data_IF_867078533749
#
_entry.id   IF_867078533749
#
_cell.length_a   1.000
_cell.length_b   1.000
_cell.length_c   1.000
_cell.angle_alpha   90.00
_cell.angle_beta   90.00
_cell.angle_gamma   90.00
#
_symmetry.space_group_name_H-M   'P 1'
#
loop_
_entity.id
_entity.type
_entity.pdbx_description
1 polymer ?
#
# COMPACT_ATOMS: atom_id res chain seq x y z
N UNK A 1 26.43 12.55 14.54
CA UNK A 1 25.67 13.25 13.34
C UNK A 1 24.84 12.46 12.65
N UNK A 2 23.72 13.25 12.44
CA UNK A 2 22.88 12.92 11.81
C UNK A 2 22.59 12.33 10.81
N UNK A 3 22.85 10.64 10.68
CA UNK A 3 23.20 9.76 9.18
C UNK A 3 21.96 9.92 8.58
N UNK A 4 22.32 9.74 7.22
CA UNK A 4 21.02 9.57 6.39
C UNK A 4 21.05 8.20 5.29
N UNK A 5 20.03 7.63 5.84
CA UNK A 5 20.17 6.23 4.80
C UNK A 5 18.75 6.35 3.84
N UNK A 6 19.05 6.09 2.50
CA UNK A 6 17.97 5.72 1.87
C UNK A 6 16.96 4.78 2.50
N UNK A 7 15.40 5.27 2.18
CA UNK A 7 13.97 4.59 2.83
C UNK A 7 14.50 3.33 2.28
N UNK A 8 14.31 2.79 0.80
CA UNK A 8 14.68 1.46 0.87
C UNK A 8 15.46 0.71 1.21
N UNK A 9 16.69 1.14 1.46
CA UNK A 9 18.06 0.13 1.98
C UNK A 9 17.81 -0.16 3.46
N UNK A 10 16.64 1.02 4.09
CA UNK A 10 15.97 0.85 5.26
C UNK A 10 14.89 -0.33 5.14
N UNK A 11 14.30 -0.25 4.19
CA UNK A 11 13.26 -1.59 4.04
C UNK A 11 14.07 -3.31 3.99
N UNK A 12 15.05 -2.98 3.07
CA UNK A 12 15.36 -4.12 2.72
C UNK A 12 16.32 -4.47 4.35
N UNK A 13 16.81 -3.55 5.04
CA UNK A 13 17.73 -4.25 6.04
C UNK A 13 17.22 -4.61 7.04
N UNK A 14 15.98 -3.79 7.78
CA UNK A 14 14.87 -4.01 8.75
C UNK A 14 13.57 -5.31 8.30
N UNK A 15 13.63 -5.17 7.10
CA UNK A 15 12.34 -5.78 6.37
C UNK A 15 10.69 -4.79 6.67
N UNK A 16 10.74 -3.86 7.26
CA UNK A 16 9.70 -3.19 7.46
C UNK A 16 10.09 -1.37 7.45
N UNK A 17 9.14 -0.71 7.08
CA UNK A 17 8.82 0.77 7.47
C UNK A 17 7.53 1.04 8.07
N UNK A 18 7.77 1.70 8.79
CA UNK A 18 5.77 2.18 9.66
C UNK A 18 6.13 3.89 9.33
N UNK A 19 4.81 4.15 9.30
CA UNK A 19 4.34 5.86 9.73
C UNK A 19 4.87 6.32 11.08
N UNK A 20 5.20 7.31 11.22
CA UNK A 20 6.02 8.05 12.05
C UNK A 20 7.54 8.38 11.80
N UNK A 21 7.83 7.54 11.06
CA UNK A 21 9.52 7.85 10.50
C UNK A 21 9.61 9.01 10.02
N UNK A 22 10.75 9.35 10.68
CA UNK A 22 11.19 10.71 10.38
C UNK A 22 12.06 10.71 9.13
N UNK A 23 11.80 11.30 8.22
CA UNK A 23 12.13 11.33 6.54
C UNK A 23 12.98 12.44 5.62
N UNK A 24 13.28 13.02 5.28
CA UNK A 24 13.78 14.20 4.52
C UNK A 24 13.86 13.63 3.03
N UNK A 25 14.19 14.93 2.15
CA UNK A 25 14.24 14.72 0.46
C UNK A 25 15.67 15.87 0.53
N UNK A 26 16.11 16.20 -0.36
CA UNK A 26 17.12 16.93 -0.79
C UNK A 26 16.90 18.37 -0.59
N UNK A 27 15.32 18.66 -0.46
CA UNK A 27 15.20 20.04 -0.48
C UNK A 27 14.44 20.24 1.28
N UNK A 28 14.05 18.97 1.44
CA UNK A 28 12.58 19.45 2.57
C UNK A 28 13.08 18.71 3.83
N UNK A 29 13.71 18.60 4.74
CA UNK A 29 14.32 18.53 6.03
C UNK A 29 14.10 17.89 6.89
N UNK A 30 12.50 18.77 7.22
CA UNK A 30 11.82 18.13 8.40
C UNK A 30 10.12 17.41 7.73
N UNK A 31 10.34 16.50 8.09
CA UNK A 31 8.92 15.70 7.34
C UNK A 31 8.68 14.12 8.48
N UNK A 32 7.81 13.77 8.37
CA UNK A 32 7.01 12.03 8.82
C UNK A 32 6.21 11.63 7.79
N UNK A 33 6.57 10.40 7.95
CA UNK A 33 5.66 9.34 6.96
C UNK A 33 4.35 9.26 7.75
N UNK A 34 3.33 9.82 7.23
CA UNK A 34 2.01 9.92 7.17
C UNK A 34 1.49 8.00 7.03
N UNK A 35 1.89 7.97 5.59
CA UNK A 35 1.56 6.37 5.53
C UNK A 35 1.74 5.80 4.32
N UNK A 36 1.47 4.90 3.73
CA UNK A 36 2.12 3.87 2.41
C UNK A 36 0.92 3.84 1.19
N UNK A 37 1.19 4.19 0.23
CA UNK A 37 0.01 3.57 -0.63
C UNK A 37 0.60 2.45 -1.52
N UNK A 38 -0.47 1.19 -2.18
CA UNK A 38 0.23 -0.11 -2.56
C UNK A 38 0.06 0.26 -3.87
N UNK A 39 0.72 0.16 -4.98
CA UNK A 39 0.68 0.15 -6.29
C UNK A 39 1.04 -0.78 -7.05
N UNK A 40 0.49 -0.96 -8.78
CA UNK A 40 0.39 -1.83 -9.28
C UNK A 40 2.08 -1.95 -10.31
N UNK A 41 2.37 -2.63 -10.72
CA UNK A 41 3.29 -2.86 -11.13
C UNK A 41 3.77 -1.69 -12.75
N UNK A 42 2.64 -1.70 -13.51
CA UNK A 42 2.26 -1.60 -14.97
C UNK A 42 2.00 -0.17 -14.33
N UNK A 43 1.63 0.38 -13.20
CA UNK A 43 1.27 1.87 -13.17
C UNK A 43 2.53 2.83 -13.73
N UNK A 44 2.49 2.95 -14.83
CA UNK A 44 2.89 4.29 -15.35
C UNK A 44 2.33 5.37 -15.22
N UNK A 45 1.13 5.23 -14.21
CA UNK A 45 0.37 6.67 -13.44
C UNK A 45 1.63 7.27 -12.70
N UNK A 46 2.53 7.03 -11.84
CA UNK A 46 3.43 8.28 -11.61
C UNK A 46 4.66 8.55 -12.19
N UNK A 47 4.79 7.48 -13.22
CA UNK A 47 5.46 8.61 -14.72
C UNK A 47 4.95 9.27 -15.74
N UNK A 48 3.79 9.18 -15.88
CA UNK A 48 2.63 10.02 -16.41
C UNK A 48 2.18 11.27 -15.88
N UNK A 49 2.55 11.37 -14.40
CA UNK A 49 1.73 12.30 -13.42
C UNK A 49 3.26 12.77 -13.21
N UNK A 50 4.10 12.61 -12.78
CA UNK A 50 5.11 13.13 -11.74
C UNK A 50 7.04 13.16 -12.49
N UNK A 51 7.05 12.35 -13.78
CA UNK A 51 7.81 12.77 -14.60
C UNK A 51 8.10 14.21 -15.58
N UNK A 52 7.00 15.27 -15.51
CA UNK A 52 7.18 16.00 -16.11
C UNK A 52 6.86 16.97 -15.11
N UNK A 53 7.63 17.71 -14.75
CA UNK A 53 7.71 19.19 -14.37
C UNK A 53 5.90 20.01 -14.39
N UNK A 54 5.91 19.83 -13.09
CA UNK A 54 4.80 20.87 -12.47
C UNK A 54 3.80 20.73 -11.12
N UNK A 55 4.47 21.06 -9.69
CA UNK A 55 4.06 20.79 -8.75
C UNK A 55 2.59 21.53 -8.07
N UNK A 56 1.42 21.76 -9.50
CA UNK A 56 0.57 22.81 -9.35
C UNK A 56 -0.38 22.26 -10.22
N UNK A 57 -0.38 21.24 -10.88
CA UNK A 57 -1.13 21.16 -11.80
C UNK A 57 -2.45 19.71 -11.88
N UNK A 58 -1.18 18.42 -10.91
CA UNK A 58 -1.84 17.17 -10.66
C UNK A 58 -1.89 17.23 -9.25
N UNK A 59 -1.64 17.65 -8.65
CA UNK A 59 -1.92 18.04 -6.68
C UNK A 59 -3.54 18.56 -6.78
N UNK A 60 -4.33 19.36 -7.97
CA UNK A 60 -5.83 20.22 -7.21
C UNK A 60 -6.50 18.71 -7.68
N UNK A 61 -6.19 17.43 -8.26
CA UNK A 61 -6.94 16.09 -7.89
C UNK A 61 -6.69 15.07 -7.58
N UNK A 62 -6.00 15.83 -6.26
CA UNK A 62 -5.60 14.34 -5.33
C UNK A 62 -5.64 14.54 -3.90
N UNK A 63 -6.79 14.41 -3.59
CA UNK A 63 -7.31 14.64 -1.90
C UNK A 63 -6.60 13.02 -0.76
N UNK A 64 -6.18 14.00 -0.26
CA UNK A 64 -5.87 12.92 1.23
C UNK A 64 -7.34 12.98 2.18
N UNK A 65 -7.65 12.12 2.54
CA UNK A 65 -9.11 11.99 3.09
C UNK A 65 -8.69 10.71 4.43
N UNK A 66 -8.19 11.01 5.15
CA UNK A 66 -7.73 10.03 6.83
C UNK A 66 -7.31 9.31 6.14
N UNK A 67 -7.47 8.03 6.04
CA UNK A 67 -6.95 6.56 5.36
C UNK A 67 -6.71 6.28 4.13
N UNK A 68 -7.30 7.53 3.51
CA UNK A 68 -7.22 7.07 1.89
C UNK A 68 -6.96 8.20 1.11
N UNK A 69 -6.31 8.03 -0.40
CA UNK A 69 -5.73 8.26 -0.76
C UNK A 69 -6.99 8.73 -2.10
N UNK A 70 -8.01 10.00 -2.67
CA UNK A 70 -8.63 10.08 -3.68
C UNK A 70 -7.70 10.81 -5.12
N UNK A 71 -7.96 10.05 -6.15
CA UNK A 71 -7.75 10.69 -7.14
C UNK A 71 -9.34 10.66 -8.41
N UNK A 72 -8.97 12.53 -8.32
CA UNK A 72 -10.02 12.52 -9.64
C UNK A 72 -9.32 12.67 -11.22
N UNK A 73 -9.92 11.69 -11.60
CA UNK A 73 -9.13 11.50 -13.34
C UNK A 73 -10.78 11.68 -14.21
N UNK A 74 -10.86 12.43 -15.15
CA UNK A 74 -12.14 12.57 -16.25
C UNK A 74 -13.11 12.37 -15.63
N UNK A 75 -13.43 12.79 -14.43
CA UNK A 75 -15.01 13.05 -13.45
C UNK A 75 -15.17 11.28 -13.00
N UNK A 76 -14.10 10.37 -12.86
CA UNK A 76 -13.70 9.04 -11.83
C UNK A 76 -12.86 9.44 -10.99
N UNK A 77 -13.58 9.01 -9.72
CA UNK A 77 -12.58 8.76 -8.78
C UNK A 77 -12.17 7.33 -8.76
N UNK A 78 -10.69 7.46 -8.57
CA UNK A 78 -10.38 6.21 -8.10
C UNK A 78 -9.80 6.34 -6.41
N UNK A 79 -10.07 5.66 -5.33
CA UNK A 79 -9.72 5.43 -3.89
C UNK A 79 -8.68 4.16 -3.55
N UNK A 80 -7.46 4.65 -2.72
CA UNK A 80 -6.36 4.12 -2.52
C UNK A 80 -6.34 4.21 -1.16
N UNK A 81 -6.03 2.95 -0.31
CA UNK A 81 -5.95 2.53 1.21
C UNK A 81 -4.54 3.32 1.37
N UNK A 82 -4.22 4.45 2.33
CA UNK A 82 -3.51 4.84 3.20
C UNK A 82 -2.83 3.71 4.57
N UNK A 83 -1.93 2.95 4.65
CA UNK A 83 -1.62 1.99 5.43
C UNK A 83 -0.51 2.55 5.71
N UNK A 84 -0.02 1.72 7.18
CA UNK A 84 0.68 2.46 8.20
C UNK A 84 1.76 2.06 8.57
N UNK A 85 2.49 0.35 7.43
CA UNK A 85 3.20 -0.24 7.21
C UNK A 85 3.58 -0.78 5.93
N UNK A 86 4.75 -1.11 5.66
CA UNK A 86 5.06 -1.35 5.02
C UNK A 86 6.18 -3.11 5.26
N UNK A 87 6.00 -4.07 4.53
CA UNK A 87 7.02 -5.13 4.66
C UNK A 87 7.83 -5.71 3.88
N UNK A 88 8.83 -6.22 3.39
CA UNK A 88 8.97 -7.69 3.03
C UNK A 88 8.21 -8.50 2.86
N UNK A 89 8.26 -9.29 1.85
CA UNK A 89 7.68 -10.29 2.22
C UNK A 89 9.10 -11.70 2.36
N UNK A 90 8.99 -12.23 3.93
CA UNK A 90 10.18 -12.91 3.44
C UNK A 90 9.77 -13.88 3.41
N UNK A 91 11.04 -14.92 2.52
CA UNK A 91 11.30 -16.06 1.84
C UNK A 91 10.14 -17.15 2.52
N UNK A 92 8.46 -17.42 2.07
CA UNK A 92 7.70 -18.65 2.51
C UNK A 92 7.65 -18.85 0.75
N UNK A 93 7.67 -20.76 1.61
CA UNK A 93 7.72 -21.26 -0.17
C UNK A 93 6.11 -21.27 -0.59
N UNK A 94 5.28 -20.65 -0.29
CA UNK A 94 3.73 -20.24 -0.55
C UNK A 94 3.20 -19.96 0.47
N UNK A 95 3.64 -18.01 0.53
CA UNK A 95 2.40 -17.41 1.45
C UNK A 95 1.79 -17.12 0.67
N UNK A 96 0.21 -17.50 0.97
CA UNK A 96 -1.30 -17.07 0.67
C UNK A 96 -1.65 -16.15 1.32
N UNK A 97 -2.48 -15.12 1.18
CA UNK A 97 -3.18 -14.45 1.97
C UNK A 97 -4.89 -14.75 1.80
N UNK A 98 -5.71 -14.37 2.86
CA UNK A 98 -6.96 -14.38 2.79
C UNK A 98 -7.18 -13.35 1.81
N UNK A 99 -8.13 -13.64 0.67
CA UNK A 99 -8.69 -12.55 -0.04
C UNK A 99 -9.56 -11.66 0.51
N UNK A 100 -10.40 -11.81 1.37
CA UNK A 100 -11.61 -11.14 2.02
C UNK A 100 -10.88 -10.11 2.91
N UNK A 101 -11.24 -8.61 2.23
CA UNK A 101 -10.70 -8.13 2.95
C UNK A 101 -9.62 -7.17 1.98
N UNK A 102 -8.59 -8.12 1.78
CA UNK A 102 -7.28 -7.66 1.16
C UNK A 102 -7.24 -6.80 0.18
N UNK A 103 -6.44 -5.54 0.06
CA UNK A 103 -6.37 -4.79 -1.24
C UNK A 103 -5.63 -5.37 -1.84
N UNK A 104 -5.37 -5.71 -3.24
CA UNK A 104 -5.42 -5.92 -4.08
C UNK A 104 -4.87 -5.13 -5.66
N UNK A 105 -4.10 -4.07 -5.09
CA UNK A 105 -4.35 -3.31 -6.28
C UNK A 105 -4.11 -3.23 -7.79
N UNK A 106 -3.94 -4.73 -8.48
CA UNK A 106 -4.16 -5.45 -9.60
C UNK A 106 -5.68 -5.29 -10.21
N UNK A 107 -6.49 -6.08 -9.05
CA UNK A 107 -7.95 -6.19 -9.51
C UNK A 107 -8.81 -5.09 -8.99
N UNK A 108 -7.89 -3.77 -8.66
CA UNK A 108 -9.05 -2.72 -8.25
C UNK A 108 -9.54 -2.13 -8.93
N UNK A 109 -9.88 -2.59 -9.90
CA UNK A 109 -11.23 -2.10 -11.06
C UNK A 109 -11.97 -3.23 -11.78
N UNK A 110 -11.72 -4.70 -11.47
CA UNK A 110 -12.24 -5.73 -11.15
C UNK A 110 -13.38 -6.06 -10.51
N UNK A 111 -14.60 -6.21 -11.06
CA UNK A 111 -16.13 -5.75 -10.67
C UNK A 111 -16.35 -6.99 -9.43
N UNK A 112 -15.58 -8.03 -9.94
CA UNK A 112 -15.96 -9.60 -9.51
C UNK A 112 -15.35 -8.76 -8.12
N UNK A 113 -14.23 -9.02 -8.00
CA UNK A 113 -12.96 -8.63 -6.97
C UNK A 113 -13.61 -7.45 -6.19
N UNK A 114 -14.02 -6.27 -6.50
CA UNK A 114 -14.53 -5.06 -5.94
C UNK A 114 -15.69 -5.67 -5.06
N UNK A 115 -16.80 -6.46 -5.75
CA UNK A 115 -17.55 -7.07 -5.05
C UNK A 115 -17.72 -7.94 -3.93
N UNK A 116 -16.58 -8.90 -3.95
CA UNK A 116 -15.98 -9.67 -3.35
C UNK A 116 -15.54 -9.14 -1.36
N UNK A 117 -14.35 -8.54 -1.98
CA UNK A 117 -13.79 -7.21 -1.16
C UNK A 117 -14.29 -6.17 -0.15
N UNK A 118 -15.40 -5.96 -0.94
CA UNK A 118 -16.66 -4.67 -0.21
C UNK A 118 -17.96 -5.45 0.93
N UNK A 119 -17.93 -6.93 0.47
CA UNK A 119 -19.15 -8.01 1.18
C UNK A 119 -18.60 -7.74 2.72
N UNK A 120 -19.53 -7.99 3.18
CA UNK A 120 -19.54 -7.52 5.24
C UNK A 120 -19.43 -8.90 5.50
N UNK A 121 -20.17 -9.81 5.06
CA UNK A 121 -20.18 -11.42 5.01
C UNK A 121 -18.86 -12.06 4.00
N UNK A 122 -18.51 -13.42 4.43
CA UNK A 122 -17.56 -13.90 3.19
C UNK A 122 -18.54 -14.21 2.08
N UNK A 123 -17.92 -13.68 1.02
CA UNK A 123 -19.01 -13.98 -0.32
C UNK A 123 -18.63 -14.93 -0.82
N UNK A 124 -19.55 -15.57 -1.94
CA UNK A 124 -19.42 -16.76 -2.67
C UNK A 124 -18.11 -16.87 -3.55
N UNK A 125 -16.92 -17.61 -3.29
CA UNK A 125 -15.54 -17.66 -3.75
C UNK A 125 -15.74 -18.11 -5.36
N UNK A 126 -16.60 -18.35 -5.96
CA UNK A 126 -17.12 -18.79 -7.41
C UNK A 126 -16.71 -17.25 -8.14
N UNK A 127 -17.19 -15.88 -7.51
CA UNK A 127 -16.81 -14.70 -8.09
C UNK A 127 -15.42 -14.23 -8.54
N UNK A 128 -14.46 -15.03 -7.27
CA UNK A 128 -12.98 -14.37 -7.86
C UNK A 128 -11.99 -15.76 -8.32
N UNK A 129 -12.91 -16.71 -8.45
CA UNK A 129 -12.15 -18.52 -8.97
C UNK A 129 -12.03 -18.38 -10.21
N UNK A 130 -11.68 -17.41 -10.88
CA UNK A 130 -11.38 -16.81 -12.16
C UNK A 130 -10.20 -16.27 -12.60
N UNK A 131 -10.23 -15.31 -11.36
CA UNK A 131 -9.23 -14.31 -11.04
C UNK A 131 -7.41 -15.59 -11.09
N UNK A 132 -6.33 -14.52 -11.40
CA UNK A 132 -5.03 -15.11 -11.67
C UNK A 132 -4.76 -14.96 -10.29
N UNK A 133 -3.74 -16.12 -9.71
CA UNK A 133 -3.10 -15.95 -8.74
C UNK A 133 -3.86 -16.30 -7.32
N UNK A 134 -5.36 -16.13 -7.90
CA UNK A 134 -6.62 -16.81 -6.54
C UNK A 134 -6.78 -18.17 -6.30
N UNK A 135 -6.64 -18.98 -5.33
CA UNK A 135 -6.25 -20.18 -4.83
C UNK A 135 -7.83 -20.10 -4.11
N UNK A 136 -8.45 -21.27 -4.27
CA UNK A 136 -10.11 -21.81 -3.57
C UNK A 136 -9.15 -23.25 -2.89
N UNK A 137 -9.25 -23.07 -1.47
CA UNK A 137 -8.95 -23.73 -0.64
C UNK A 137 -10.31 -24.12 -0.15
N UNK A 138 -10.56 -26.04 -0.05
CA UNK A 138 -11.98 -25.92 0.36
C UNK A 138 -11.63 -26.87 1.83
N UNK A 139 -12.72 -26.90 3.00
CA UNK A 139 -12.35 -27.46 3.90
C UNK A 139 -13.44 -28.75 3.94
N UNK A 140 -12.98 -29.38 4.16
CA UNK A 140 -14.42 -31.14 3.82
C UNK A 140 -14.12 -31.47 5.48
N UNK A 141 -15.30 -32.56 5.44
CA UNK A 141 -15.72 -32.82 6.85
C UNK A 141 -15.35 -34.38 6.08
N UNK A 142 -15.16 -35.68 6.98
CA UNK A 142 -14.60 -36.96 7.08
C UNK A 142 -14.88 -38.06 5.94
N UNK A 143 -15.99 -37.46 5.67
CA UNK A 143 -17.05 -38.16 4.33
C UNK A 143 -16.57 -37.61 3.01
N UNK A 144 -15.91 -36.54 3.11
CA UNK A 144 -15.82 -35.66 1.76
C UNK A 144 -16.54 -34.68 1.63
N UNK A 145 -17.45 -34.46 2.20
CA UNK A 145 -18.48 -33.20 1.70
C UNK A 145 -17.88 -31.71 2.28
N UNK A 146 -17.73 -30.51 1.52
CA UNK A 146 -17.50 -29.73 1.16
C UNK A 146 -18.68 -28.50 2.80
N UNK A 147 -17.49 -28.68 3.64
CA UNK A 147 -18.27 -27.60 4.60
C UNK A 147 -17.98 -26.26 4.25
N UNK A 148 -16.79 -25.90 4.31
CA UNK A 148 -16.65 -24.35 3.61
C UNK A 148 -15.73 -24.09 2.67
N UNK A 149 -15.67 -23.00 1.66
CA UNK A 149 -14.45 -22.88 0.97
C UNK A 149 -14.09 -21.24 1.18
N UNK A 150 -12.98 -21.06 0.62
CA UNK A 150 -11.88 -19.75 1.22
C UNK A 150 -10.98 -19.05 -0.23
N UNK A 151 -11.09 -18.01 -0.53
CA UNK A 151 -10.44 -17.75 -1.56
C UNK A 151 -9.06 -17.23 -1.01
N UNK A 152 -7.67 -17.27 -1.16
CA UNK A 152 -6.61 -16.68 -1.11
C UNK A 152 -5.74 -16.28 -2.47
N UNK A 153 -5.19 -15.27 -1.73
CA UNK A 153 -4.28 -14.82 -3.22
C UNK A 153 -2.74 -15.53 -2.85
N UNK A 154 -2.01 -15.79 -3.82
CA UNK A 154 -0.95 -15.99 -3.87
C UNK A 154 0.12 -15.17 -4.54
N UNK A 155 0.78 -14.89 -3.29
CA UNK A 155 1.86 -13.60 -3.49
C UNK A 155 2.56 -14.31 -4.72
N UNK A 156 3.74 -13.30 -4.85
CA UNK A 156 4.93 -13.49 -5.50
C UNK A 156 6.12 -13.45 -5.41
N UNK A 157 6.94 -13.60 -5.84
CA UNK A 157 8.22 -12.95 -5.08
C UNK A 157 8.27 -11.61 -5.17
N UNK A 158 8.85 -11.01 -4.43
CA UNK A 158 9.35 -9.62 -3.79
C UNK A 158 7.69 -8.63 -4.17
N UNK A 159 6.63 -9.67 -3.80
CA UNK A 159 5.52 -8.64 -3.55
C UNK A 159 5.22 -8.37 -2.09
N UNK A 160 5.17 -6.86 -1.62
CA UNK A 160 5.05 -6.31 -0.71
C UNK A 160 4.05 -6.27 0.01
N UNK A 161 3.96 -6.47 1.56
CA UNK A 161 2.51 -6.47 2.23
C UNK A 161 2.53 -5.54 3.04
N UNK A 162 1.21 -4.91 3.24
CA UNK A 162 0.51 -3.38 4.18
C UNK A 162 -0.31 -4.02 5.32
N UNK A 163 0.09 -3.32 6.13
CA UNK A 163 -0.27 -3.81 7.15
C UNK A 163 -1.37 -1.84 7.96
N UNK A 164 -2.29 -2.04 8.49
CA UNK A 164 -2.85 -1.09 9.66
C UNK A 164 -2.16 -1.27 11.53
N UNK A 165 -1.91 0.08 11.87
CA UNK A 165 -1.80 0.06 13.19
C UNK A 165 -2.25 -1.12 14.21
N UNK A 166 -3.44 -1.38 13.96
CA UNK A 166 -3.99 -2.23 14.98
C UNK A 166 -4.09 -3.43 14.47
N UNK A 167 -3.51 -3.54 13.70
CA UNK A 167 -4.05 -5.00 13.11
C UNK A 167 -2.86 -5.81 12.11
N UNK A 168 -1.96 -6.78 12.58
CA UNK A 168 -0.86 -7.41 12.41
C UNK A 168 -1.37 -7.93 11.02
N UNK A 169 -2.40 -8.23 11.18
CA UNK A 169 -2.98 -9.15 9.26
C UNK A 169 -2.77 -8.07 8.29
N UNK A 170 -2.21 -8.87 7.61
CA UNK A 170 -1.70 -8.31 6.14
C UNK A 170 -3.52 -7.45 5.23
N UNK A 171 -3.64 -5.89 4.99
CA UNK A 171 -4.42 -5.41 4.43
C UNK A 171 -4.12 -4.98 3.02
N UNK A 172 -3.13 -4.58 2.48
CA UNK A 172 -2.89 -4.76 1.06
C UNK A 172 -2.00 -5.41 0.68
N UNK A 173 -1.80 -5.67 -0.60
CA UNK A 173 -0.16 -6.24 -1.10
C UNK A 173 -0.12 -5.42 -2.25
N UNK A 174 1.09 -5.54 -3.26
CA UNK A 174 1.56 -4.74 -3.88
C UNK A 174 3.13 -4.90 -4.21
N UNK A 175 3.93 -4.74 -5.53
CA UNK A 175 5.09 -4.65 -5.77
C UNK A 175 5.64 -3.28 -5.72
N UNK A 176 4.76 -1.94 -5.58
CA UNK A 176 5.39 -1.06 -5.86
C UNK A 176 4.75 0.06 -4.82
N UNK A 177 5.04 1.09 -4.32
CA UNK A 177 4.24 2.10 -3.14
C UNK A 177 4.75 3.85 -3.82
N UNK A 178 3.74 4.27 -2.66
CA UNK A 178 4.02 5.41 -3.08
C UNK A 178 4.12 5.99 -1.13
N UNK A 179 4.72 6.51 -0.60
CA UNK A 179 4.69 7.44 0.37
C UNK A 179 4.01 8.58 0.93
N UNK A 180 2.89 8.70 1.44
CA UNK A 180 2.40 9.76 1.81
C UNK A 180 3.23 10.37 3.01
N UNK A 181 3.78 11.78 2.82
CA UNK A 181 4.84 12.31 4.20
C UNK A 181 3.56 13.17 4.47
N UNK A 182 3.83 13.92 5.76
CA UNK A 182 3.97 14.89 6.49
C UNK A 182 4.69 15.49 6.95
N UNK A 183 4.30 17.27 7.32
CA UNK A 183 5.27 17.81 7.96
C UNK A 183 4.17 19.65 8.35
N UNK A 184 4.54 20.21 9.17
CA UNK A 184 4.24 21.43 9.16
C UNK A 184 4.66 22.81 8.63
N UNK A 185 4.44 23.04 8.17
CA UNK A 185 4.62 24.61 7.52
C UNK A 185 5.27 25.21 8.12
N UNK A 186 6.34 26.37 8.74
CA UNK A 186 6.82 27.27 9.65
C UNK A 186 6.34 28.32 9.80
N UNK A 187 5.83 28.62 8.29
CA UNK A 187 5.43 30.08 8.13
C UNK A 187 3.81 30.69 8.61
N UNK A 188 2.53 29.69 7.92
CA UNK A 188 1.32 29.04 8.20
C UNK A 188 1.03 28.45 9.49
N UNK A 189 1.98 27.30 10.02
CA UNK A 189 1.83 26.61 10.92
C UNK A 189 0.63 25.58 10.83
N UNK A 190 0.62 25.32 9.28
CA UNK A 190 -0.55 24.59 8.71
C UNK A 190 0.19 23.17 8.37
N UNK A 191 -0.83 22.21 8.41
CA UNK A 191 -0.15 20.89 8.41
C UNK A 191 -0.05 20.72 6.29
N UNK A 192 0.86 20.48 6.13
CA UNK A 192 0.84 19.93 4.35
C UNK A 192 0.95 18.57 4.58
N UNK A 193 0.31 17.85 3.36
CA UNK A 193 0.70 16.64 3.06
C UNK A 193 1.32 16.47 1.89
N UNK A 194 2.29 15.64 1.38
CA UNK A 194 2.62 15.70 -0.12
C UNK A 194 3.10 13.92 -0.29
N UNK A 195 2.98 13.53 -1.36
CA UNK A 195 3.06 12.14 -2.08
C UNK A 195 4.14 12.06 -2.47
N UNK A 196 5.15 11.30 -2.32
CA UNK A 196 6.73 11.03 -2.57
C UNK A 196 7.32 9.54 -3.21
N UNK A 197 7.82 9.34 -4.00
CA UNK A 197 8.32 8.01 -4.33
C UNK A 197 9.39 7.79 -3.48
N UNK A 198 9.14 6.62 -2.60
CA UNK A 198 10.50 6.14 -1.87
C UNK A 198 12.04 6.48 -2.15
N UNK A 199 12.13 6.36 -3.11
CA UNK A 199 13.34 6.62 -3.83
C UNK A 199 14.18 7.77 -3.71
N UNK A 200 13.33 8.82 -3.47
CA UNK A 200 13.77 10.34 -2.74
C UNK A 200 13.29 10.63 -1.57
N UNK A 201 13.56 9.52 -0.69
CA UNK A 201 13.25 9.89 0.86
C UNK A 201 14.74 9.34 1.36
N UNK A 202 15.23 9.78 2.45
CA UNK A 202 16.18 9.54 3.50
C UNK A 202 15.73 9.68 4.89
N UNK A 203 16.01 8.62 5.39
CA UNK A 203 16.26 8.14 6.81
C UNK A 203 16.53 9.14 7.74
N UNK A 204 16.03 9.99 8.54
CA UNK A 204 16.87 10.76 9.61
C UNK A 204 17.06 9.62 10.86
N UNK A 205 18.36 9.79 11.00
CA UNK A 205 19.11 8.79 12.52
C UNK A 205 19.57 10.13 12.87
N UNK A 206 18.58 9.56 14.04
CA UNK A 206 19.50 10.64 15.60
C UNK A 206 20.03 9.80 16.32
N UNK A 207 21.29 10.03 15.95
CA UNK A 207 23.07 9.05 16.71
C UNK A 207 22.91 9.31 18.24
N UNK A 208 21.39 9.71 18.54
CA UNK A 208 21.53 9.63 20.05
C UNK A 208 20.37 8.60 20.96
N UNK A 209 20.87 7.39 20.68
CA UNK A 209 20.54 6.56 21.77
C UNK A 209 21.53 5.84 22.72
#
# INVERSE_FOLDING_TARGET
>A
MKTKEPLMDMLHSEGMVMAGTKVQTTIITDMEIYGFVPLRESTDFLNETLNGILLDFTMKNTVIASDRLVISTSGKNEVHPILRYVCLQENNANPTLPLFRLYVPEYRNDSKYLYYRRSIINPPVDRVASLEKIQIVEKKDDEGNVLSQEAFYQLEDNELVFKDRRNESPKAVGKRFSVVCRRLIPTTGSMQMEIYNPEELFIVIDDND
#
